data_IF_735685587474
#
_entry.id   IF_735685587474
#
_cell.length_a   1.000
_cell.length_b   1.000
_cell.length_c   1.000
_cell.angle_alpha   90.00
_cell.angle_beta   90.00
_cell.angle_gamma   90.00
#
_symmetry.space_group_name_H-M   'P 1'
#
loop_
_entity.id
_entity.type
_entity.pdbx_description
1 polymer ?
#
# COMPACT_ATOMS: atom_id res chain seq x y z
N UNK A 1 -3.85 -11.19 20.09
CA UNK A 1 -3.28 -11.82 18.96
C UNK A 1 -1.55 -12.05 19.55
N UNK A 2 -1.00 -13.15 20.26
CA UNK A 2 0.02 -13.31 20.33
C UNK A 2 1.40 -13.75 19.54
N UNK A 3 2.50 -12.74 18.68
CA UNK A 3 3.50 -13.17 18.16
C UNK A 3 4.31 -13.98 18.20
N UNK A 4 4.17 -14.99 17.39
CA UNK A 4 5.13 -16.06 17.03
C UNK A 4 6.28 -16.42 16.03
N UNK A 5 7.30 -16.58 16.00
CA UNK A 5 8.51 -17.32 14.74
C UNK A 5 7.26 -18.05 13.71
N UNK A 6 8.07 -18.04 13.02
CA UNK A 6 7.69 -18.89 11.61
C UNK A 6 7.56 -20.23 11.60
N UNK A 7 7.69 -21.01 13.05
CA UNK A 7 7.77 -22.20 13.22
C UNK A 7 6.58 -22.27 14.38
N UNK A 8 5.87 -21.25 14.64
CA UNK A 8 5.23 -21.28 15.72
C UNK A 8 5.06 -21.47 16.83
N UNK A 9 6.66 -21.20 17.63
CA UNK A 9 6.58 -21.28 18.68
C UNK A 9 6.50 -19.61 19.23
N UNK A 10 6.70 -19.30 20.50
CA UNK A 10 6.13 -18.27 21.25
C UNK A 10 7.80 -17.42 21.18
N UNK A 11 7.42 -16.20 20.50
CA UNK A 11 8.40 -15.69 20.36
C UNK A 11 9.31 -15.02 22.00
N UNK A 12 10.09 -15.24 22.45
CA UNK A 12 11.03 -14.99 23.34
C UNK A 12 12.03 -14.64 23.58
N UNK A 13 12.65 -13.95 24.73
CA UNK A 13 14.39 -13.61 24.80
C UNK A 13 15.04 -14.56 25.09
N UNK A 14 14.29 -15.53 26.26
CA UNK A 14 14.61 -16.98 26.63
C UNK A 14 15.05 -17.68 25.35
N UNK A 15 14.57 -17.60 24.29
CA UNK A 15 14.40 -18.85 23.33
C UNK A 15 15.53 -18.23 22.10
N UNK A 16 15.80 -16.92 22.16
CA UNK A 16 16.52 -16.54 21.26
C UNK A 16 15.92 -16.41 19.56
N UNK A 17 14.79 -16.99 20.13
CA UNK A 17 13.81 -16.28 18.58
C UNK A 17 13.09 -15.51 18.52
N UNK A 18 13.43 -13.88 18.59
CA UNK A 18 13.00 -12.85 19.29
C UNK A 18 13.74 -12.46 17.56
N UNK A 19 12.69 -11.97 16.74
CA UNK A 19 12.90 -11.06 15.63
C UNK A 19 12.88 -9.26 15.93
N UNK A 20 13.83 -8.51 15.94
CA UNK A 20 13.68 -7.25 16.23
C UNK A 20 13.12 -5.87 15.05
N UNK A 21 11.68 -5.76 15.35
CA UNK A 21 11.41 -4.86 14.44
C UNK A 21 12.36 -3.72 13.20
N UNK A 22 13.40 -3.15 14.40
CA UNK A 22 14.46 -2.63 13.36
C UNK A 22 15.39 -3.19 12.38
N UNK A 23 15.68 -4.60 12.67
CA UNK A 23 16.20 -4.92 11.79
C UNK A 23 15.50 -5.59 10.87
N UNK A 24 14.19 -5.76 11.21
CA UNK A 24 13.46 -5.99 9.83
C UNK A 24 13.01 -4.60 8.78
N UNK A 25 12.87 -3.69 9.50
CA UNK A 25 12.51 -2.15 9.14
C UNK A 25 15.08 -1.99 7.74
N UNK A 26 15.72 -2.32 8.89
CA UNK A 26 16.80 -1.56 8.21
C UNK A 26 17.59 -2.55 7.61
N UNK A 27 17.06 -4.24 7.51
CA UNK A 27 18.17 -4.99 7.34
C UNK A 27 19.22 -5.51 8.18
N UNK A 28 19.61 -6.73 8.37
CA UNK A 28 20.91 -7.12 9.39
C UNK A 28 21.65 -8.25 8.21
N UNK A 29 23.11 -8.57 8.44
CA UNK A 29 23.37 -9.89 8.24
C UNK A 29 22.97 -10.99 9.00
N UNK A 30 23.66 -12.53 8.43
CA UNK A 30 23.58 -12.79 10.13
C UNK A 30 24.71 -13.24 10.74
N UNK A 31 25.70 -12.41 10.54
CA UNK A 31 26.57 -12.33 11.92
C UNK A 31 26.39 -11.25 12.75
N UNK A 32 25.62 -10.56 11.85
CA UNK A 32 24.97 -9.61 12.77
C UNK A 32 24.32 -9.60 13.95
N UNK A 33 22.79 -10.64 13.48
CA UNK A 33 22.12 -11.31 13.87
C UNK A 33 22.63 -12.48 14.89
N UNK A 34 23.55 -12.91 14.73
CA UNK A 34 24.20 -14.05 15.85
C UNK A 34 25.45 -13.60 17.04
N UNK A 35 25.41 -11.97 16.59
CA UNK A 35 26.65 -11.35 17.50
C UNK A 35 25.51 -10.79 18.42
N UNK A 36 24.08 -10.52 18.01
CA UNK A 36 22.90 -9.72 19.10
C UNK A 36 22.00 -11.27 20.22
N UNK A 37 22.79 -12.02 19.28
CA UNK A 37 22.33 -13.11 19.98
C UNK A 37 23.02 -13.52 21.35
N UNK A 38 24.86 -13.59 21.45
CA UNK A 38 25.86 -13.85 21.78
C UNK A 38 25.95 -12.63 22.85
N UNK A 39 25.11 -11.84 22.48
CA UNK A 39 25.03 -10.36 23.59
C UNK A 39 23.96 -10.36 25.04
N UNK A 40 23.10 -11.21 24.55
CA UNK A 40 21.93 -12.15 25.38
C UNK A 40 22.36 -12.36 26.57
N UNK A 41 21.27 -13.06 27.29
CA UNK A 41 21.82 -13.82 28.71
C UNK A 41 21.05 -14.83 28.20
N UNK A 42 21.13 -16.10 27.27
CA UNK A 42 20.90 -17.33 27.19
C UNK A 42 21.68 -18.16 27.27
N UNK A 43 21.42 -19.54 27.76
CA UNK A 43 22.56 -20.64 27.77
C UNK A 43 23.42 -20.84 26.87
N UNK A 44 24.00 -21.55 26.79
CA UNK A 44 24.95 -21.68 25.58
C UNK A 44 23.92 -23.02 24.83
N UNK A 45 23.22 -24.05 25.30
CA UNK A 45 22.46 -25.08 24.73
C UNK A 45 21.93 -24.35 23.68
N UNK A 46 20.82 -23.12 24.53
CA UNK A 46 19.51 -22.76 23.61
C UNK A 46 20.07 -21.58 22.84
N UNK A 47 21.64 -20.63 22.90
CA UNK A 47 22.51 -20.06 22.27
C UNK A 47 22.42 -20.73 20.78
N UNK A 48 23.37 -21.99 21.06
CA UNK A 48 23.44 -22.94 19.44
C UNK A 48 22.46 -23.15 18.97
N UNK A 49 21.14 -23.50 19.49
CA UNK A 49 19.91 -23.95 18.62
C UNK A 49 19.38 -22.53 18.11
N UNK A 50 19.52 -21.16 18.73
CA UNK A 50 18.95 -20.39 17.80
C UNK A 50 19.96 -19.87 16.65
N UNK A 51 21.56 -20.02 16.51
CA UNK A 51 22.64 -19.61 15.90
C UNK A 51 22.01 -20.91 14.68
N UNK A 52 21.52 -21.91 14.69
CA UNK A 52 21.49 -22.63 14.47
C UNK A 52 19.89 -22.47 13.11
N UNK A 53 18.44 -22.75 14.11
CA UNK A 53 17.82 -21.85 13.65
C UNK A 53 17.90 -20.50 13.01
N UNK A 54 18.51 -19.21 12.94
CA UNK A 54 18.71 -18.48 12.57
C UNK A 54 19.40 -18.41 11.16
N UNK A 55 20.30 -19.15 10.84
CA UNK A 55 21.27 -19.67 10.15
C UNK A 55 20.33 -20.61 8.97
N UNK A 56 19.34 -21.29 8.99
CA UNK A 56 18.21 -21.87 8.47
C UNK A 56 17.33 -20.97 7.97
N UNK A 57 16.91 -19.92 8.62
CA UNK A 57 15.48 -19.16 8.28
C UNK A 57 16.04 -17.93 7.73
N UNK A 58 17.11 -17.72 7.60
CA UNK A 58 17.70 -16.45 7.56
C UNK A 58 19.77 -16.39 6.79
N UNK A 59 19.68 -17.73 5.91
CA UNK A 59 21.20 -18.18 5.70
C UNK A 59 22.14 -16.60 5.31
N UNK A 60 21.15 -15.67 4.54
CA UNK A 60 22.02 -14.24 3.96
C UNK A 60 21.98 -13.17 4.89
N UNK A 61 20.50 -13.93 6.15
CA UNK A 61 20.41 -12.39 6.79
C UNK A 61 19.17 -12.23 6.91
N UNK A 62 18.62 -11.00 7.27
CA UNK A 62 17.22 -10.36 7.10
C UNK A 62 17.28 -9.02 5.98
N UNK A 63 16.47 -9.08 5.11
CA UNK A 63 16.95 -8.29 4.24
C UNK A 63 16.13 -6.61 4.58
N UNK A 64 16.29 -5.43 4.47
CA UNK A 64 15.58 -4.39 4.59
C UNK A 64 14.55 -4.54 3.72
N UNK A 65 13.32 -4.32 4.42
CA UNK A 65 11.92 -4.55 4.30
C UNK A 65 11.47 -2.93 4.54
N UNK A 66 11.99 -2.02 5.28
CA UNK A 66 11.61 -0.64 5.66
C UNK A 66 10.54 -1.12 6.37
N UNK A 67 9.74 0.38 7.25
CA UNK A 67 8.33 0.54 7.94
C UNK A 67 6.91 -0.37 7.42
N UNK A 68 6.80 0.55 6.27
CA UNK A 68 5.25 0.20 5.92
C UNK A 68 4.74 -0.70 5.36
N UNK A 69 6.42 -1.47 4.53
CA UNK A 69 6.27 -3.59 4.46
C UNK A 69 5.71 -3.96 5.47
N UNK A 70 6.22 -3.99 6.89
CA UNK A 70 6.26 -4.37 8.17
C UNK A 70 4.76 -4.04 9.19
N UNK A 71 4.68 -3.05 8.75
CA UNK A 71 3.25 -2.76 9.11
C UNK A 71 1.76 -3.35 8.34
N UNK A 72 2.03 -3.15 7.31
CA UNK A 72 1.08 -3.82 6.36
C UNK A 72 0.73 -5.39 6.63
N UNK A 73 1.96 -6.03 6.80
CA UNK A 73 2.45 -7.59 7.11
C UNK A 73 1.16 -7.80 7.99
N UNK A 74 1.87 -7.23 9.53
CA UNK A 74 1.63 -6.93 10.74
C UNK A 74 0.00 -7.01 10.80
N UNK A 75 -0.85 -5.93 10.26
CA UNK A 75 -2.57 -5.79 9.80
C UNK A 75 -2.81 -6.87 9.32
N UNK A 76 -2.19 -7.19 8.08
CA UNK A 76 -2.67 -7.92 6.99
C UNK A 76 -2.90 -9.63 8.09
N UNK A 77 -2.07 -9.91 9.44
CA UNK A 77 -1.97 -10.89 10.10
C UNK A 77 -3.23 -10.76 11.22
N UNK A 78 -4.11 -9.75 10.85
CA UNK A 78 -5.13 -9.63 12.09
C UNK A 78 -6.14 -10.43 12.05
N UNK A 79 -6.61 -11.29 11.12
CA UNK A 79 -7.25 -11.75 10.43
C UNK A 79 -7.60 -13.40 11.21
N UNK A 80 -6.31 -13.60 11.81
CA UNK A 80 -6.31 -14.71 13.10
C UNK A 80 -6.03 -14.73 14.28
N UNK A 81 -7.33 -15.24 15.04
CA UNK A 81 -7.70 -14.68 16.50
C UNK A 81 -7.06 -14.56 17.66
N UNK A 82 -5.65 -16.23 17.41
CA UNK A 82 -5.25 -16.02 18.67
C UNK A 82 -3.38 -16.15 18.77
N UNK A 83 -3.08 -16.31 17.53
CA UNK A 83 -1.77 -16.47 17.23
C UNK A 83 -1.24 -16.47 15.86
N UNK A 84 -0.65 -15.04 15.31
CA UNK A 84 0.45 -14.65 14.30
C UNK A 84 1.43 -15.03 14.10
N UNK A 85 1.64 -16.19 13.32
CA UNK A 85 3.02 -16.46 12.77
C UNK A 85 3.61 -15.40 12.31
N UNK A 86 4.46 -14.90 12.57
CA UNK A 86 5.73 -13.55 11.55
C UNK A 86 6.66 -14.45 10.70
N UNK A 87 6.14 -14.13 9.42
CA UNK A 87 6.85 -14.70 8.28
C UNK A 87 7.73 -13.39 7.30
N UNK A 88 9.05 -13.17 7.61
CA UNK A 88 9.65 -12.42 7.30
C UNK A 88 9.09 -12.27 5.48
N UNK A 89 9.61 -13.38 4.65
CA UNK A 89 9.40 -13.82 3.44
C UNK A 89 7.90 -12.66 3.06
N UNK A 90 7.33 -12.85 3.78
CA UNK A 90 5.83 -12.19 3.46
C UNK A 90 6.48 -10.25 3.74
N UNK A 91 6.31 -10.18 4.40
CA UNK A 91 7.04 -8.50 4.82
C UNK A 91 8.06 -8.57 3.40
N UNK A 92 8.71 -9.13 3.19
CA UNK A 92 9.76 -8.55 2.17
C UNK A 92 8.75 -8.50 0.96
N UNK A 93 7.91 -9.43 0.96
CA UNK A 93 6.76 -9.97 -0.16
C UNK A 93 5.95 -7.84 -0.59
N UNK A 94 5.53 -7.71 0.64
CA UNK A 94 5.31 -6.93 0.89
C UNK A 94 6.40 -5.20 0.38
N UNK A 95 7.57 -5.40 0.73
CA UNK A 95 8.74 -4.83 0.64
C UNK A 95 8.54 -4.02 -1.09
N UNK A 96 8.82 -5.30 -2.42
CA UNK A 96 8.72 -5.73 -3.08
C UNK A 96 7.21 -4.84 -3.81
N UNK A 97 6.04 -4.92 -3.09
CA UNK A 97 4.63 -3.96 -3.45
C UNK A 97 4.95 -3.14 -3.33
N UNK A 98 5.81 -2.25 -2.16
CA UNK A 98 6.07 -1.05 -2.07
C UNK A 98 6.81 -0.34 -3.25
N UNK A 99 7.78 -1.03 -4.10
CA UNK A 99 8.41 -0.73 -5.41
C UNK A 99 7.33 -0.78 -6.39
N UNK A 100 6.15 -1.59 -6.46
CA UNK A 100 5.87 -1.58 -7.55
C UNK A 100 4.23 -0.69 -7.73
N UNK A 101 4.08 0.07 -6.06
CA UNK A 101 3.56 1.75 -6.02
C UNK A 101 4.53 2.84 -6.45
N UNK A 102 5.26 2.72 -6.37
CA UNK A 102 6.60 3.60 -6.75
C UNK A 102 6.65 3.62 -8.37
N UNK A 103 6.91 2.57 -8.76
CA UNK A 103 7.24 2.38 -10.12
C UNK A 103 5.48 3.02 -10.81
N UNK A 104 4.18 3.01 -10.75
CA UNK A 104 2.79 3.25 -10.79
C UNK A 104 2.97 4.27 -11.15
N UNK A 105 3.07 5.28 -9.73
CA UNK A 105 2.99 6.39 -9.65
C UNK A 105 4.07 7.19 -10.88
N UNK A 106 5.48 6.63 -10.73
CA UNK A 106 6.27 7.09 -11.70
C UNK A 106 6.37 6.88 -12.63
N UNK A 107 5.40 6.20 -13.52
CA UNK A 107 4.64 5.97 -15.09
C UNK A 107 3.74 6.86 -15.25
N UNK A 108 2.72 6.81 -13.75
CA UNK A 108 1.62 7.80 -14.26
C UNK A 108 2.28 9.69 -14.15
N UNK A 109 3.00 9.63 -13.56
CA UNK A 109 3.97 10.99 -13.30
C UNK A 109 4.20 11.51 -15.00
N UNK A 110 4.72 10.55 -15.52
CA UNK A 110 5.42 10.79 -17.06
C UNK A 110 3.96 11.17 -18.04
N UNK A 111 3.40 10.02 -17.93
CA UNK A 111 1.93 9.85 -18.51
C UNK A 111 0.89 11.08 -18.26
N UNK A 112 1.02 11.72 -16.81
CA UNK A 112 0.41 12.99 -16.87
C UNK A 112 1.06 14.11 -17.32
N UNK A 113 2.30 14.15 -17.24
CA UNK A 113 2.96 15.40 -17.75
C UNK A 113 3.07 16.75 -16.87
N UNK A 114 4.13 17.34 -17.00
CA UNK A 114 4.57 18.95 -16.31
C UNK A 114 3.04 19.74 -16.69
N UNK A 115 2.34 19.70 -17.64
CA UNK A 115 1.18 21.04 -17.48
C UNK A 115 -0.42 20.39 -17.05
N UNK A 116 -0.17 19.27 -16.65
CA UNK A 116 -1.58 18.82 -16.14
C UNK A 116 -1.94 18.98 -14.80
N UNK A 117 -2.86 19.89 -15.07
CA UNK A 117 -3.91 20.02 -14.16
C UNK A 117 -5.32 19.20 -13.92
N UNK A 118 -5.20 18.46 -12.74
CA UNK A 118 -6.10 17.59 -12.55
C UNK A 118 -7.86 18.63 -12.78
N UNK A 119 -8.92 17.51 -13.17
CA UNK A 119 -10.22 18.50 -12.80
C UNK A 119 -11.12 18.71 -11.41
N UNK A 120 -11.19 19.59 -11.08
CA UNK A 120 -12.39 19.00 -9.81
C UNK A 120 -13.36 18.26 -9.89
N UNK A 121 -13.78 18.40 -10.81
CA UNK A 121 -14.89 17.13 -10.90
C UNK A 121 -14.65 16.09 -12.17
N UNK A 122 -14.90 14.77 -12.45
CA UNK A 122 -14.75 14.23 -13.77
C UNK A 122 -15.97 13.94 -14.32
N UNK A 123 -16.13 14.11 -15.83
CA UNK A 123 -17.46 13.88 -16.40
C UNK A 123 -17.66 12.40 -16.74
N UNK A 124 -18.09 11.78 -15.83
CA UNK A 124 -17.66 10.04 -16.00
C UNK A 124 -18.61 9.62 -17.63
N UNK A 125 -19.54 9.81 -17.57
CA UNK A 125 -20.46 9.61 -18.77
C UNK A 125 -20.11 10.05 -19.91
N UNK A 126 -18.93 10.88 -20.13
CA UNK A 126 -18.27 10.79 -22.05
C UNK A 126 -17.23 10.21 -21.22
N UNK A 127 -16.60 9.09 -21.00
CA UNK A 127 -15.56 8.72 -20.40
C UNK A 127 -15.46 7.07 -21.18
N UNK A 128 -14.28 6.82 -21.28
CA UNK A 128 -14.18 5.23 -21.77
C UNK A 128 -14.45 4.05 -20.84
N UNK A 129 -15.20 3.56 -21.80
CA UNK A 129 -15.70 2.07 -21.12
C UNK A 129 -14.50 1.71 -19.47
N UNK A 130 -13.55 1.72 -20.26
CA UNK A 130 -12.51 0.94 -19.26
C UNK A 130 -12.10 2.04 -17.50
N UNK A 131 -12.67 3.06 -18.14
CA UNK A 131 -12.21 4.47 -17.20
C UNK A 131 -13.49 4.37 -16.29
N UNK A 132 -14.76 4.07 -16.74
CA UNK A 132 -15.84 3.98 -16.25
C UNK A 132 -16.03 2.72 -15.27
N UNK A 133 -15.33 1.50 -16.40
CA UNK A 133 -15.06 0.59 -14.81
C UNK A 133 -14.03 0.40 -13.60
N UNK A 134 -12.55 1.00 -13.92
CA UNK A 134 -11.65 1.44 -12.86
C UNK A 134 -12.51 2.22 -11.81
N UNK A 135 -13.59 3.06 -12.36
CA UNK A 135 -13.91 4.00 -11.10
C UNK A 135 -15.22 3.27 -10.23
N UNK A 136 -15.71 2.82 -10.90
CA UNK A 136 -16.79 2.02 -10.61
C UNK A 136 -16.30 0.23 -9.15
N UNK A 137 -15.18 -0.36 -9.68
CA UNK A 137 -14.60 -0.90 -9.10
C UNK A 137 -13.89 -0.29 -7.53
N UNK A 138 -12.84 0.78 -8.22
CA UNK A 138 -12.84 2.03 -7.29
C UNK A 138 -13.56 2.17 -5.65
N UNK A 139 -14.86 2.55 -6.14
CA UNK A 139 -16.18 2.75 -5.41
C UNK A 139 -16.50 1.75 -4.65
N UNK A 140 -16.33 0.67 -4.75
CA UNK A 140 -16.78 -0.50 -4.39
C UNK A 140 -15.26 -0.82 -3.33
N UNK A 141 -14.13 -0.67 -3.80
CA UNK A 141 -12.70 -0.82 -2.91
C UNK A 141 -12.71 0.25 -1.71
N UNK A 142 -13.38 1.06 -2.04
CA UNK A 142 -13.56 2.56 -1.09
C UNK A 142 -14.75 2.48 -0.13
N UNK A 143 -15.70 1.90 -0.35
CA UNK A 143 -16.81 1.23 0.66
C UNK A 143 -16.65 -0.08 1.32
N UNK A 144 -16.20 -1.12 0.80
CA UNK A 144 -15.33 -2.31 1.81
C UNK A 144 -14.38 -2.09 2.75
N UNK A 145 -13.11 -1.29 2.04
CA UNK A 145 -12.21 -0.57 2.87
C UNK A 145 -12.92 0.22 4.20
N UNK A 146 -13.78 1.22 4.08
CA UNK A 146 -14.04 2.03 4.65
C UNK A 146 -15.23 1.18 5.80
N UNK A 147 -15.81 0.69 5.18
CA UNK A 147 -16.79 -0.66 6.20
C UNK A 147 -16.14 -1.45 6.71
N UNK A 148 -14.94 -2.25 6.43
CA UNK A 148 -14.09 -3.22 7.51
C UNK A 148 -13.22 -2.20 8.04
N UNK A 149 -12.79 -0.95 8.53
CA UNK A 149 -12.34 -0.36 9.18
C UNK A 149 -13.55 0.02 10.15
N UNK A 150 -14.41 0.68 9.94
CA UNK A 150 -15.66 1.08 10.94
C UNK A 150 -16.21 -0.51 11.95
N UNK A 151 -15.96 -1.24 11.02
CA UNK A 151 -15.99 -2.64 11.89
C UNK A 151 -14.81 -3.29 12.81
N UNK A 152 -13.42 -2.39 12.58
CA UNK A 152 -12.46 -3.03 13.18
C UNK A 152 -11.82 -4.35 12.72
N UNK A 153 -12.27 -4.88 11.35
CA UNK A 153 -11.28 -5.80 10.58
C UNK A 153 -10.53 -5.57 9.55
N UNK A 154 -9.21 -5.47 10.13
CA UNK A 154 -8.61 -4.06 9.50
C UNK A 154 -7.43 -5.24 8.10
N UNK A 155 -7.59 -6.67 8.60
CA UNK A 155 -6.86 -7.81 7.93
C UNK A 155 -8.25 -7.86 6.44
N UNK A 156 -9.23 -7.66 6.27
CA UNK A 156 -10.31 -6.76 5.46
C UNK A 156 -10.00 -6.01 4.42
N UNK A 157 -9.66 -5.26 5.42
CA UNK A 157 -9.17 -3.65 4.70
C UNK A 157 -8.29 -3.67 3.84
N UNK A 158 -6.67 -4.17 4.54
CA UNK A 158 -6.00 -4.26 4.10
C UNK A 158 -6.00 -5.47 2.49
N UNK A 159 -6.54 -6.52 2.89
CA UNK A 159 -6.92 -7.53 1.50
C UNK A 159 -7.40 -6.91 0.48
N UNK A 160 -8.79 -5.77 0.62
CA UNK A 160 -9.60 -4.78 -0.46
C UNK A 160 -8.72 -4.21 -1.06
N UNK A 161 -7.76 -3.30 -0.36
CA UNK A 161 -7.18 -2.18 -0.54
C UNK A 161 -5.43 -2.62 -1.40
N UNK A 162 -5.09 -3.75 -1.17
CA UNK A 162 -4.65 -4.50 -1.96
C UNK A 162 -4.84 -5.30 -3.08
N UNK A 163 -6.01 -5.93 -2.97
CA UNK A 163 -6.41 -6.49 -4.18
C UNK A 163 -6.64 -5.37 -5.07
N UNK A 164 -7.51 -4.16 -4.45
CA UNK A 164 -7.66 -2.90 -5.55
C UNK A 164 -6.40 -2.84 -6.30
N UNK A 165 -5.14 -2.54 -5.48
CA UNK A 165 -3.62 -1.77 -6.23
C UNK A 165 -3.44 -2.69 -7.08
N UNK A 166 -3.63 -4.07 -6.26
CA UNK A 166 -2.24 -5.05 -7.52
C UNK A 166 -3.10 -5.23 -8.69
N UNK A 167 -4.26 -5.46 -8.54
CA UNK A 167 -5.00 -6.67 -9.55
C UNK A 167 -6.03 -5.39 -10.54
N UNK A 168 -6.81 -4.47 -10.22
CA UNK A 168 -7.13 -3.57 -10.46
C UNK A 168 -6.56 -2.78 -11.75
N UNK A 169 -5.71 -1.66 -10.50
CA UNK A 169 -5.09 -1.01 -11.30
C UNK A 169 -4.19 -1.24 -11.84
N UNK A 170 -3.31 -1.50 -11.19
CA UNK A 170 -1.65 -1.99 -11.78
C UNK A 170 -1.76 -3.10 -12.75
N UNK A 171 -2.46 -4.67 -12.82
CA UNK A 171 -2.53 -5.68 -13.67
C UNK A 171 -2.87 -5.48 -14.59
N UNK A 172 -4.55 -4.31 -14.53
CA UNK A 172 -5.75 -4.11 -15.43
C UNK A 172 -5.47 -3.04 -16.07
N UNK A 173 -5.89 -1.75 -15.12
CA UNK A 173 -6.15 -0.51 -15.83
C UNK A 173 -4.94 0.20 -16.33
N UNK A 174 -3.77 0.38 -15.91
CA UNK A 174 -2.57 0.89 -16.09
C UNK A 174 -1.83 0.03 -17.25
N UNK A 175 -2.26 -1.02 -17.56
CA UNK A 175 -1.62 -2.22 -18.64
C UNK A 175 -3.19 -1.52 -20.20
N UNK A 176 -4.45 -1.26 -19.97
CA UNK A 176 -5.06 -1.04 -20.38
C UNK A 176 -4.81 0.12 -21.25
N UNK A 177 -4.82 1.48 -20.59
CA UNK A 177 -4.47 2.88 -20.63
C UNK A 177 -3.10 2.50 -21.70
N UNK A 178 -2.07 2.30 -21.68
CA UNK A 178 -0.58 2.48 -22.12
C UNK A 178 -0.46 2.65 -23.73
N UNK A 179 -1.39 1.95 -24.52
CA UNK A 179 -1.80 2.45 -26.22
C UNK A 179 -1.95 3.43 -26.10
N UNK A 180 -2.54 4.31 -25.30
CA UNK A 180 -3.25 5.67 -25.49
C UNK A 180 -2.35 7.06 -25.32
N UNK A 181 -1.46 6.33 -24.83
CA UNK A 181 -0.48 7.14 -24.76
C UNK A 181 0.85 6.75 -25.99
N UNK A 182 0.48 6.21 -26.90
CA UNK A 182 1.49 5.63 -27.91
C UNK A 182 1.42 7.04 -28.95
N UNK A 183 0.34 8.13 -29.58
CA UNK A 183 0.87 8.98 -29.78
C UNK A 183 -0.27 8.55 -31.46
N UNK A 184 -0.95 8.08 -31.44
CA UNK A 184 -2.19 7.65 -32.39
C UNK A 184 -3.10 9.03 -32.10
N UNK A 185 -3.55 9.35 -33.20
CA UNK A 185 -4.63 10.37 -33.03
C UNK A 185 -6.37 9.77 -33.15
N UNK A 186 -6.02 8.62 -32.55
CA UNK A 186 -7.67 7.56 -32.54
C UNK A 186 -7.93 7.53 -30.74
N UNK A 187 -7.06 7.58 -30.24
CA UNK A 187 -7.41 7.93 -28.78
C UNK A 187 -6.93 9.24 -28.12
N UNK A 188 -7.31 10.54 -28.71
CA UNK A 188 -6.71 11.86 -28.54
C UNK A 188 -7.72 12.42 -27.30
N UNK A 189 -9.02 12.10 -27.67
CA UNK A 189 -10.64 12.07 -26.94
C UNK A 189 -10.60 11.57 -25.55
N UNK A 190 -9.86 9.60 -25.52
CA UNK A 190 -9.69 9.27 -24.94
C UNK A 190 -8.79 9.56 -23.83
N UNK A 191 -7.24 9.62 -24.07
CA UNK A 191 -6.28 9.95 -23.71
C UNK A 191 -6.39 11.40 -22.01
N UNK A 192 -7.19 12.20 -22.64
CA UNK A 192 -7.27 13.40 -21.67
C UNK A 192 -8.39 12.36 -20.42
N UNK A 193 -9.65 11.85 -20.64
CA UNK A 193 -10.34 11.15 -19.98
C UNK A 193 -9.30 9.69 -19.05
N UNK A 194 -8.35 9.35 -19.83
CA UNK A 194 -7.42 8.43 -18.99
C UNK A 194 -6.67 9.22 -17.74
N UNK A 195 -6.03 9.96 -18.34
CA UNK A 195 -5.20 10.89 -17.25
C UNK A 195 -6.19 11.00 -16.47
N UNK A 196 -7.05 11.50 -16.11
CA UNK A 196 -8.36 12.43 -15.12
C UNK A 196 -8.52 11.06 -13.99
N UNK A 197 -8.80 9.82 -15.08
CA UNK A 197 -9.11 8.50 -14.13
C UNK A 197 -8.08 8.48 -13.69
N UNK A 198 -6.81 8.55 -14.40
CA UNK A 198 -5.63 7.46 -13.44
C UNK A 198 -4.78 8.80 -12.02
N UNK A 199 -5.30 9.40 -12.53
CA UNK A 199 -5.20 10.86 -11.15
C UNK A 199 -6.03 10.71 -10.30
N UNK A 200 -7.31 10.67 -10.23
CA UNK A 200 -8.10 10.34 -9.33
C UNK A 200 -8.34 9.04 -8.37
N UNK A 201 -7.62 7.96 -9.42
CA UNK A 201 -7.16 6.93 -9.14
C UNK A 201 -5.86 6.30 -7.60
N UNK A 202 -5.05 7.49 -8.10
CA UNK A 202 -3.92 7.10 -7.58
C UNK A 202 -3.87 8.01 -6.10
N UNK A 203 -4.91 9.43 -6.35
CA UNK A 203 -5.09 10.34 -5.00
C UNK A 203 -6.10 9.26 -4.29
N UNK A 204 -7.19 8.96 -4.76
CA UNK A 204 -8.16 7.94 -4.31
C UNK A 204 -7.28 6.87 -3.11
N UNK A 205 -6.47 6.08 -4.20
CA UNK A 205 -5.77 4.78 -3.53
C UNK A 205 -4.63 5.01 -2.64
N UNK A 206 -3.87 6.61 -2.73
CA UNK A 206 -2.75 7.07 -2.13
C UNK A 206 -3.55 6.96 -0.39
N UNK A 207 -4.63 7.62 -0.47
CA UNK A 207 -5.33 8.01 0.89
C UNK A 207 -5.88 6.66 1.40
N UNK A 208 -6.85 6.12 0.55
CA UNK A 208 -6.80 4.83 1.46
C UNK A 208 -5.95 3.81 2.08
N UNK A 209 -5.07 3.93 1.42
CA UNK A 209 -3.56 2.50 1.97
C UNK A 209 -2.81 3.46 2.94
N UNK A 210 -3.13 5.00 3.04
CA UNK A 210 -2.12 5.81 3.93
C UNK A 210 -2.31 5.44 5.78
N UNK A 211 -3.44 4.74 6.33
CA UNK A 211 -3.19 4.32 7.59
C UNK A 211 -2.50 3.04 8.06
N UNK A 212 -2.29 2.59 6.54
CA UNK A 212 -1.68 1.12 6.93
C UNK A 212 0.20 1.48 6.41
N UNK A 213 0.20 2.20 5.55
CA UNK A 213 1.68 2.62 4.81
C UNK A 213 2.02 4.38 4.74
N UNK A 214 2.11 4.54 6.51
CA UNK A 214 2.26 6.03 6.34
C UNK A 214 3.35 6.71 5.49
N UNK A 215 4.80 6.02 5.39
CA UNK A 215 5.84 6.80 4.77
C UNK A 215 5.69 6.91 3.18
N UNK A 216 5.48 5.72 2.75
CA UNK A 216 5.46 5.56 1.04
C UNK A 216 4.11 6.60 0.65
N UNK A 217 3.14 6.69 1.46
CA UNK A 217 2.08 7.01 0.66
C UNK A 217 2.23 8.90 0.63
N UNK A 218 2.64 9.42 1.82
CA UNK A 218 2.91 10.48 1.67
C UNK A 218 3.43 11.31 1.02
N UNK A 219 4.89 10.48 0.70
CA UNK A 219 5.89 10.64 -0.28
C UNK A 219 5.39 10.65 -1.89
N UNK A 220 4.73 9.95 -1.72
CA UNK A 220 3.83 9.91 -3.21
C UNK A 220 2.97 10.42 -3.83
N UNK A 221 2.07 10.70 -2.86
CA UNK A 221 0.82 11.97 -2.54
C UNK A 221 1.43 13.01 -3.01
N UNK A 222 2.60 13.37 -2.50
CA UNK A 222 2.93 14.89 -2.06
C UNK A 222 3.71 15.17 -3.97
N UNK A 223 4.03 14.37 -4.64
CA UNK A 223 4.35 14.44 -6.07
C UNK A 223 3.20 14.35 -6.97
N UNK A 224 2.02 13.93 -6.95
CA UNK A 224 0.82 14.19 -7.62
C UNK A 224 0.43 15.29 -7.51
N UNK A 225 0.17 15.79 -9.07
CA UNK A 225 -0.37 17.07 -9.55
C UNK A 225 -1.70 17.76 -8.78
N UNK A 226 -1.68 19.08 -8.39
CA UNK A 226 -2.85 19.53 -7.65
C UNK A 226 -4.25 19.77 -8.76
N UNK A 227 -5.15 20.04 -8.20
CA UNK A 227 -6.48 20.96 -8.98
C UNK A 227 -5.69 22.59 -8.88
N UNK A 228 -6.14 23.24 -9.95
CA UNK A 228 -5.55 25.04 -9.49
C UNK A 228 -6.33 25.81 -8.95
N UNK A 229 -7.39 25.58 -7.77
CA UNK A 229 -8.22 26.05 -6.66
C UNK A 229 -8.12 24.93 -5.69
N UNK A 230 -7.13 23.95 -5.60
CA UNK A 230 -6.88 23.29 -4.04
C UNK A 230 -5.40 24.16 -3.47
N UNK A 231 -5.51 23.98 -2.20
CA UNK A 231 -4.47 24.49 -1.47
C UNK A 231 -4.15 23.01 -1.27
N UNK A 232 -2.99 22.70 -1.29
CA UNK A 232 -1.99 21.42 -1.12
C UNK A 232 -2.33 21.54 0.65
N UNK A 233 -2.24 20.57 0.63
CA UNK A 233 -2.57 19.92 2.32
C UNK A 233 -0.88 20.01 2.62
N UNK A 234 -0.16 20.44 3.57
CA UNK A 234 1.01 20.23 3.77
C UNK A 234 0.87 18.57 4.56
N UNK A 235 0.36 17.64 4.53
CA UNK A 235 0.16 16.25 4.41
C UNK A 235 -1.07 15.55 4.21
N UNK A 236 -1.01 14.13 3.58
CA UNK A 236 -1.92 13.47 3.53
C UNK A 236 -2.67 12.61 4.79
N UNK A 237 -1.92 13.18 5.94
CA UNK A 237 -2.08 12.71 7.14
C UNK A 237 -4.02 13.60 7.31
N UNK A 238 -3.65 15.05 7.34
CA UNK A 238 -5.10 16.20 7.07
C UNK A 238 -5.43 15.94 6.02
N UNK A 239 -5.32 15.15 4.93
CA UNK A 239 -6.60 15.41 3.76
C UNK A 239 -7.70 14.63 4.19
N UNK A 240 -8.47 14.68 3.52
CA UNK A 240 -10.23 14.03 4.10
C UNK A 240 -10.20 12.56 3.56
N UNK A 241 -10.69 11.67 4.25
CA UNK A 241 -10.01 10.20 3.94
C UNK A 241 -11.32 9.70 2.90
N UNK A 242 -10.98 8.95 1.71
CA UNK A 242 -12.28 8.94 0.88
C UNK A 242 -13.26 7.60 1.47
N UNK A 243 -14.54 8.66 1.05
CA UNK A 243 -15.99 7.93 1.81
C UNK A 243 -16.53 7.14 0.18
N UNK A 244 -17.57 6.23 0.74
CA UNK A 244 -18.63 5.82 -0.09
C UNK A 244 -19.07 7.06 -0.46
N UNK A 245 -20.12 7.51 -1.97
CA UNK A 245 -20.72 8.58 -2.14
C UNK A 245 -22.14 7.71 -2.34
N UNK A 246 -22.70 8.33 -1.46
CA UNK A 246 -24.16 7.75 -1.93
C UNK A 246 -24.49 8.45 -3.16
N UNK A 247 -25.35 7.16 -3.78
CA UNK A 247 -25.78 7.36 -5.56
C UNK A 247 -27.02 8.09 -5.80
N UNK A 248 -26.46 9.37 -5.55
CA UNK A 248 -27.86 10.54 -5.88
C UNK A 248 -27.99 10.50 -7.09
N UNK A 249 -28.56 10.16 -8.44
CA UNK A 249 -28.78 10.67 -9.27
C UNK A 249 -27.20 10.82 -10.33
N UNK A 250 -26.92 9.66 -11.06
CA UNK A 250 -26.16 10.17 -11.99
C UNK A 250 -24.78 10.64 -12.32
N UNK A 251 -24.99 11.33 -11.35
CA UNK A 251 -23.06 11.65 -11.18
C UNK A 251 -22.44 11.09 -10.03
N UNK A 252 -21.64 10.19 -10.16
CA UNK A 252 -20.18 9.84 -9.52
C UNK A 252 -19.25 11.18 -9.07
N UNK A 253 -20.17 12.11 -8.17
CA UNK A 253 -18.86 13.34 -7.53
C UNK A 253 -18.73 12.25 -6.24
N UNK A 254 -17.30 11.37 -6.82
CA UNK A 254 -16.34 11.20 -5.90
C UNK A 254 -16.42 12.74 -5.34
N UNK A 255 -16.29 12.62 -3.86
CA UNK A 255 -16.88 13.99 -3.26
C UNK A 255 -15.30 14.33 -2.97
N UNK A 256 -14.53 14.88 -3.89
CA UNK A 256 -13.94 15.78 -3.22
C UNK A 256 -14.79 17.17 -3.09
N UNK A 257 -15.47 17.44 -2.11
CA UNK A 257 -15.86 18.94 -1.95
C UNK A 257 -15.00 19.47 -1.10
N UNK A 258 -14.36 20.04 -1.71
CA UNK A 258 -13.51 20.92 -0.90
C UNK A 258 -14.38 21.90 -0.04
N UNK A 259 -15.05 21.70 1.49
CA UNK A 259 -15.17 22.63 2.26
C UNK A 259 -14.11 23.21 2.67
N UNK A 260 -14.06 23.95 1.94
CA UNK A 260 -13.18 25.09 2.75
C UNK A 260 -14.46 25.79 4.21
N UNK A 261 -13.52 25.56 5.04
CA UNK A 261 -13.77 26.07 6.65
C UNK A 261 -13.18 26.93 6.58
#
# INVERSE_FOLDING_TARGET
>A
PIIRDAHGRKMSKSLGNVIDPIDVINGITLEGLQKKLEQGNLDQGELEKAKEGQKKDFPDGIPECGTDALRFALISYTSQSDKINLDIKRVHGYRQWCNKLWNAIRFAMIKLGDQYTPPATLAVHTMPPICKWILSVLSKAVGKTVSSLEAYKFSDATSSIYFWWQYQLCDVFIEAIKPYFNGSEEFESARGASRDTLWACLDTGLRLLHPFMPYITEELWQRLPQPKEACRKDSIMISEYPSAVQRNGQTIKLRMKWRLY
#
